data_IF_533762792363
#
_entry.id   IF_533762792363
#
_cell.length_a   1.000
_cell.length_b   1.000
_cell.length_c   1.000
_cell.angle_alpha   90.00
_cell.angle_beta   90.00
_cell.angle_gamma   90.00
#
_symmetry.space_group_name_H-M   'P 1'
#
loop_
_entity.id
_entity.type
_entity.pdbx_description
1 polymer ?
#
# COMPACT_ATOMS: atom_id res chain seq x y z
N UNK A 1 14.50 -15.38 8.38
CA UNK A 1 14.65 -14.61 7.39
C UNK A 1 14.45 -12.87 8.07
N UNK A 2 15.13 -11.70 7.34
CA UNK A 2 15.18 -10.71 7.78
C UNK A 2 13.42 -10.28 7.19
N UNK A 3 12.64 -9.77 8.05
CA UNK A 3 11.21 -9.24 7.88
C UNK A 3 11.55 -8.33 6.51
N UNK A 4 10.88 -8.18 5.96
CA UNK A 4 10.17 -7.19 4.43
C UNK A 4 10.25 -5.68 5.13
N UNK A 5 11.16 -5.00 4.38
CA UNK A 5 10.70 -3.60 4.88
C UNK A 5 8.99 -3.28 4.35
N UNK A 6 8.37 -2.28 5.56
CA UNK A 6 7.27 -1.72 5.23
C UNK A 6 7.12 -1.40 3.12
N UNK A 7 7.69 -0.88 2.93
CA UNK A 7 7.55 -0.20 1.74
C UNK A 7 7.61 -1.45 0.65
N UNK A 8 8.39 -2.23 1.15
CA UNK A 8 8.70 -3.23 -0.54
C UNK A 8 7.22 -4.58 0.14
N UNK A 9 7.31 -4.64 1.40
CA UNK A 9 5.55 -5.28 1.94
C UNK A 9 4.05 -4.83 0.88
N UNK A 10 4.16 -3.34 1.18
CA UNK A 10 2.96 -2.60 0.54
C UNK A 10 3.15 -2.87 -0.70
N UNK A 11 4.28 -3.40 -1.89
CA UNK A 11 4.36 -3.26 -3.33
C UNK A 11 3.92 -4.95 -2.90
N UNK A 12 4.28 -5.19 -2.89
CA UNK A 12 4.25 -7.05 -2.61
C UNK A 12 2.23 -7.44 -2.51
N UNK A 13 2.15 -6.82 -1.37
CA UNK A 13 0.72 -6.97 -0.87
C UNK A 13 -0.28 -6.26 -1.78
N UNK A 14 0.09 -5.27 -3.04
CA UNK A 14 -0.68 -4.72 -4.22
C UNK A 14 -0.47 -5.97 -5.39
N UNK A 15 0.70 -5.94 -5.39
CA UNK A 15 1.32 -7.12 -6.94
C UNK A 15 0.43 -8.24 -6.69
N UNK A 16 0.00 -8.74 -5.46
CA UNK A 16 -0.95 -10.20 -5.11
C UNK A 16 -2.75 -10.07 -5.14
N UNK A 17 -2.91 -8.60 -4.84
CA UNK A 17 -4.02 -8.26 -4.04
C UNK A 17 -4.95 -7.51 -5.29
N UNK A 18 -3.99 -7.00 -6.38
CA UNK A 18 -4.55 -5.66 -7.40
C UNK A 18 -4.89 -4.45 -6.59
N UNK A 19 -5.82 -3.76 -7.40
CA UNK A 19 -5.87 -2.52 -6.73
C UNK A 19 -6.68 -2.40 -5.17
N UNK A 20 -6.49 -1.82 -4.14
CA UNK A 20 -6.27 -1.61 -3.15
C UNK A 20 -6.88 0.19 -2.52
N UNK A 21 -7.43 -0.17 -1.18
CA UNK A 21 -7.64 1.33 -0.82
C UNK A 21 -6.73 1.63 0.56
N UNK A 22 -6.52 2.79 0.54
CA UNK A 22 -5.45 2.84 1.06
C UNK A 22 -5.39 2.47 2.92
N UNK A 23 -7.21 2.41 3.19
CA UNK A 23 -7.10 2.26 4.27
C UNK A 23 -6.96 0.62 4.76
N UNK A 24 -7.42 -0.07 3.69
CA UNK A 24 -6.96 -1.80 3.83
C UNK A 24 -5.91 -2.00 3.53
N UNK A 25 -4.90 -1.12 2.58
CA UNK A 25 -3.35 -1.39 2.93
C UNK A 25 -2.95 -0.88 4.07
N UNK A 26 -3.58 0.15 4.87
CA UNK A 26 -2.90 0.66 6.16
C UNK A 26 -3.21 -0.91 7.20
N UNK A 27 -4.70 -1.10 6.92
CA UNK A 27 -5.08 -2.22 8.17
C UNK A 27 -4.06 -3.43 7.71
N UNK A 28 -3.87 -3.90 6.51
CA UNK A 28 -2.72 -5.16 6.42
C UNK A 28 -1.37 -4.87 6.87
N UNK A 29 -0.96 -3.81 6.85
CA UNK A 29 0.64 -3.45 6.87
C UNK A 29 0.38 -3.42 8.33
N UNK A 30 -0.67 -2.39 8.98
CA UNK A 30 0.14 -2.74 10.61
C UNK A 30 -0.57 -4.19 10.80
N UNK A 31 -1.47 -4.71 10.74
CA UNK A 31 -1.64 -6.22 10.94
C UNK A 31 -0.61 -7.28 11.15
N UNK A 32 0.45 -7.07 9.80
CA UNK A 32 1.36 -7.90 9.43
C UNK A 32 2.64 -7.50 10.55
N UNK A 33 3.20 -6.49 10.64
CA UNK A 33 4.14 -6.04 11.13
C UNK A 33 3.51 -5.75 13.04
N UNK A 34 1.99 -6.03 13.68
CA UNK A 34 1.71 -6.07 14.96
C UNK A 34 1.97 -4.53 15.54
N UNK A 35 1.24 -3.56 14.82
CA UNK A 35 1.40 -2.09 14.20
C UNK A 35 0.13 -1.70 14.79
N UNK A 36 0.00 -0.26 16.01
CA UNK A 36 -0.65 0.37 16.11
C UNK A 36 -1.10 1.46 16.15
N UNK A 37 -2.15 2.41 15.99
CA UNK A 37 -2.37 4.05 16.00
C UNK A 37 -1.68 4.70 14.93
N UNK A 38 -2.21 6.19 15.01
CA UNK A 38 -2.76 7.10 14.20
C UNK A 38 -0.89 7.48 13.20
N UNK A 39 0.05 7.33 14.07
CA UNK A 39 1.38 7.23 13.61
C UNK A 39 1.63 6.49 12.75
N UNK A 40 1.10 4.87 12.78
CA UNK A 40 1.83 4.37 11.98
C UNK A 40 0.64 4.34 10.68
N UNK A 41 -0.61 4.22 10.62
CA UNK A 41 -1.39 4.76 9.76
C UNK A 41 -0.66 5.97 8.59
N UNK A 42 -0.63 7.20 9.03
CA UNK A 42 0.38 7.88 8.73
C UNK A 42 1.84 7.54 8.03
N UNK A 43 2.30 6.71 8.84
CA UNK A 43 3.57 6.10 7.88
C UNK A 43 3.64 5.72 6.58
N UNK A 44 1.97 4.36 6.66
CA UNK A 44 2.09 3.72 5.78
C UNK A 44 1.00 4.51 4.60
N UNK A 45 0.69 5.75 5.26
CA UNK A 45 -0.04 6.82 4.10
C UNK A 45 1.49 7.67 3.11
N UNK A 46 2.34 8.17 3.95
CA UNK A 46 3.37 8.88 3.50
C UNK A 46 4.02 8.20 2.67
N UNK A 47 4.20 6.82 2.95
CA UNK A 47 4.99 5.25 1.75
C UNK A 47 3.98 5.08 0.90
N UNK A 48 2.98 5.46 0.71
CA UNK A 48 1.66 5.16 -0.42
C UNK A 48 2.29 6.22 -1.61
N UNK A 49 2.33 7.78 -0.61
CA UNK A 49 2.60 9.21 -1.41
C UNK A 49 3.63 8.85 -2.41
N UNK A 50 4.79 8.65 -1.30
CA UNK A 50 6.46 7.99 -1.90
C UNK A 50 6.43 7.17 -3.28
N UNK A 51 5.83 6.06 -2.95
CA UNK A 51 5.38 5.12 -4.25
C UNK A 51 5.01 5.53 -5.18
N UNK A 52 3.91 6.48 -5.17
CA UNK A 52 2.84 7.07 -6.38
C UNK A 52 3.95 8.25 -6.67
N UNK A 53 4.49 9.35 -6.05
CA UNK A 53 5.18 10.26 -6.54
C UNK A 53 6.61 9.58 -7.13
N UNK A 54 6.82 8.21 -7.17
CA UNK A 54 7.83 7.31 -7.50
C UNK A 54 7.67 7.10 -9.09
N UNK A 55 6.40 6.69 -9.25
CA UNK A 55 5.93 6.61 -10.17
C UNK A 55 5.52 5.00 -10.62
N UNK A 56 5.63 4.05 -9.21
CA UNK A 56 5.11 2.44 -9.27
C UNK A 56 3.79 2.71 -9.20
N UNK A 57 2.93 3.37 -8.82
CA UNK A 57 1.66 3.39 -8.42
C UNK A 57 0.79 3.79 -9.53
N UNK A 58 -0.37 3.66 -9.84
CA UNK A 58 -1.49 4.72 -10.39
C UNK A 58 -2.74 4.87 -9.11
N UNK A 59 -3.39 6.12 -9.08
CA UNK A 59 -4.02 6.11 -8.10
C UNK A 59 -5.46 5.94 -9.34
N UNK A 60 -6.04 5.18 -8.82
CA UNK A 60 -7.40 4.53 -9.29
C UNK A 60 -8.89 5.02 -9.24
N UNK A 61 -9.17 5.74 -8.44
CA UNK A 61 -10.23 6.06 -7.64
C UNK A 61 -10.04 7.10 -6.26
N UNK A 62 -10.76 7.89 -5.96
CA UNK A 62 -11.08 8.37 -4.95
C UNK A 62 -12.04 8.90 -4.71
N UNK A 63 -12.73 8.35 -3.10
CA UNK A 63 -13.66 8.59 -2.26
C UNK A 63 -13.72 9.35 -0.60
N UNK A 64 -14.92 9.99 -0.46
CA UNK A 64 -14.79 10.14 1.48
C UNK A 64 -16.02 9.29 1.48
N UNK A 65 -15.16 8.72 2.86
CA UNK A 65 -16.72 6.71 3.20
C UNK A 65 -16.12 7.35 4.56
N UNK A 66 -17.42 8.48 5.26
CA UNK A 66 -17.57 7.95 6.78
C UNK A 66 -17.53 6.89 7.10
N UNK A 67 -18.12 5.64 6.86
CA UNK A 67 -17.71 4.17 7.27
C UNK A 67 -17.17 2.99 7.01
N UNK A 68 -16.11 4.13 6.34
CA UNK A 68 -14.46 3.32 6.57
C UNK A 68 -13.81 3.98 7.19
N UNK A 69 -13.99 4.76 7.21
CA UNK A 69 -12.99 5.88 8.50
C UNK A 69 -13.68 6.39 9.99
N UNK A 70 -14.20 5.77 10.65
CA UNK A 70 -15.03 5.41 11.85
C UNK A 70 -15.77 6.93 11.53
N UNK A 71 -16.49 7.36 10.79
CA UNK A 71 -17.74 8.60 11.01
C UNK A 71 -16.74 10.26 10.69
N UNK A 72 -15.34 9.83 10.69
CA UNK A 72 -14.88 11.42 9.95
C UNK A 72 -14.56 11.07 8.63
N UNK A 73 -15.18 12.81 8.24
CA UNK A 73 -14.74 12.85 6.92
C UNK A 73 -12.98 12.49 5.76
N UNK A 74 -13.04 11.77 6.13
CA UNK A 74 -11.50 11.68 5.25
C UNK A 74 -11.25 11.38 3.82
N UNK A 75 -10.21 12.09 2.72
CA UNK A 75 -10.45 11.09 1.65
C UNK A 75 -9.64 9.80 1.59
N UNK A 76 -10.09 8.41 0.86
CA UNK A 76 -9.62 7.83 0.54
C UNK A 76 -9.22 8.08 -0.91
N UNK A 77 -7.85 6.62 -1.43
CA UNK A 77 -7.30 6.90 -2.78
C UNK A 77 -7.55 5.11 -2.69
N UNK A 78 -7.23 4.87 -4.14
CA UNK A 78 -7.88 3.11 -4.60
C UNK A 78 -6.14 3.36 -5.28
N UNK A 79 -5.32 2.70 -4.93
CA UNK A 79 -3.94 2.25 -5.58
C UNK A 79 -3.45 1.20 -6.40
N UNK A 80 -3.24 0.88 -7.14
CA UNK A 80 -2.45 -0.28 -7.61
C UNK A 80 -1.31 -0.42 -8.32
N UNK A 81 -0.42 -1.19 -8.25
CA UNK A 81 1.02 -1.38 -8.87
C UNK A 81 0.94 -1.45 -10.37
N UNK A 82 1.74 -0.56 -11.17
CA UNK A 82 1.36 -0.32 -12.79
C UNK A 82 2.80 -1.03 -13.00
N UNK A 83 2.56 -1.35 -14.20
CA UNK A 83 3.79 -1.93 -15.18
C UNK A 83 5.18 -1.46 -15.00
N UNK A 84 5.02 -0.24 -15.00
CA UNK A 84 6.26 0.11 -14.62
C UNK A 84 7.41 -0.32 -13.04
N UNK A 85 5.90 -0.13 -12.20
CA UNK A 85 5.81 -0.15 -10.41
C UNK A 85 6.75 -1.96 -11.20
N UNK A 86 5.69 -2.98 -11.47
CA UNK A 86 5.85 -4.85 -11.45
C UNK A 86 7.32 -4.79 -12.28
N UNK A 87 7.56 -3.93 -13.02
CA UNK A 87 9.31 -4.15 -13.49
C UNK A 87 9.89 -3.59 -12.64
N UNK A 88 10.01 -2.95 -11.66
CA UNK A 88 10.98 -2.19 -10.67
C UNK A 88 11.14 -3.16 -9.60
N UNK A 89 9.77 -4.00 -9.29
CA UNK A 89 9.69 -4.73 -8.43
C UNK A 89 10.19 -6.32 -8.93
N UNK A 90 10.56 -6.64 -10.38
CA UNK A 90 11.17 -7.77 -10.91
C UNK A 90 13.04 -7.72 -10.70
N UNK A 91 13.03 -6.55 -11.26
CA UNK A 91 14.36 -6.15 -10.95
C UNK A 91 15.32 -6.03 -9.61
N UNK A 92 14.74 -6.21 -8.86
CA UNK A 92 15.23 -6.18 -6.95
C UNK A 92 14.70 -7.28 -6.51
N UNK A 93 13.81 -8.28 -7.10
CA UNK A 93 13.83 -9.73 -6.72
C UNK A 93 12.47 -9.43 -5.26
N UNK A 94 12.15 -8.25 -5.57
CA UNK A 94 10.62 -8.27 -4.95
C UNK A 94 9.36 -8.69 -4.92
N UNK A 95 9.39 -9.44 -6.48
CA UNK A 95 8.25 -10.20 -6.96
C UNK A 95 8.65 -11.40 -6.33
N UNK A 96 8.31 -12.32 -5.37
CA UNK A 96 8.63 -13.90 -5.16
C UNK A 96 7.96 -14.38 -6.63
N UNK A 97 9.19 -15.15 -6.90
CA UNK A 97 9.10 -16.23 -7.92
C UNK A 97 7.67 -17.59 -7.40
N UNK A 98 6.40 -17.22 -8.36
CA UNK A 98 5.37 -17.39 -7.97
C UNK A 98 5.90 -19.59 -7.66
N UNK A 99 5.12 -19.75 -6.36
CA UNK A 99 6.13 -21.24 -6.30
C UNK A 99 5.41 -22.41 -7.21
#
# INVERSE_FOLDING_TARGET
MAELHIKGYILQLMARNGAMWDDDIARDVLGHYGLSGDYWYGTVRVTLTDLFSGGLLDELDTTVDPDRTGGKPKLLFKFAVNDFGRERMAQTGLLEATP
#
